data_IF_654997443932
#
_entry.id   IF_654997443932
#
_cell.length_a   1.000
_cell.length_b   1.000
_cell.length_c   1.000
_cell.angle_alpha   90.00
_cell.angle_beta   90.00
_cell.angle_gamma   90.00
#
_symmetry.space_group_name_H-M   'P 1'
#
loop_
_entity.id
_entity.type
_entity.pdbx_description
1 polymer ?
#
# COMPACT_ATOMS: atom_id res chain seq x y z
N UNK A 1 11.87 11.41 -7.25
CA UNK A 1 11.45 10.64 -8.17
C UNK A 1 12.82 9.39 -8.42
N UNK A 2 14.28 10.02 -9.02
CA UNK A 2 15.29 9.35 -8.99
C UNK A 2 15.73 7.94 -7.79
N UNK A 3 15.56 8.84 -6.79
CA UNK A 3 15.97 7.77 -5.79
C UNK A 3 14.70 7.13 -5.29
N UNK A 4 13.62 7.13 -5.55
CA UNK A 4 12.48 6.54 -5.31
C UNK A 4 12.54 4.96 -6.27
N UNK A 5 12.90 5.22 -7.70
CA UNK A 5 12.94 4.85 -8.95
C UNK A 5 14.15 3.73 -8.35
N UNK A 6 15.34 4.33 -8.21
CA UNK A 6 16.99 3.58 -7.86
C UNK A 6 16.00 2.85 -7.02
N UNK A 7 15.53 2.53 -5.25
CA UNK A 7 14.76 1.77 -4.76
C UNK A 7 13.95 0.71 -5.29
N UNK A 8 13.20 1.30 -5.44
CA UNK A 8 11.72 0.72 -6.37
C UNK A 8 12.03 -1.05 -7.28
N UNK A 9 12.96 -0.39 -8.30
CA UNK A 9 13.71 -1.21 -9.62
C UNK A 9 13.95 -2.20 -8.79
N UNK A 10 15.28 -2.09 -7.93
CA UNK A 10 16.15 -3.74 -7.41
C UNK A 10 14.93 -4.19 -5.94
N UNK A 11 13.61 -3.61 -5.64
CA UNK A 11 13.01 -3.94 -4.42
C UNK A 11 12.12 -4.80 -5.44
N UNK A 12 11.49 -4.10 -6.23
CA UNK A 12 10.38 -5.20 -7.00
C UNK A 12 11.27 -5.67 -7.81
N UNK A 13 12.58 -6.28 -8.40
CA UNK A 13 13.10 -7.22 -9.10
C UNK A 13 13.02 -8.05 -7.91
N UNK A 14 13.52 -7.92 -6.71
CA UNK A 14 13.86 -8.89 -5.12
C UNK A 14 12.11 -9.61 -5.28
N UNK A 15 11.92 -8.63 -5.29
CA UNK A 15 10.14 -9.07 -4.75
C UNK A 15 9.35 -10.13 -5.51
N UNK A 16 9.77 -9.88 -6.46
CA UNK A 16 8.93 -10.67 -7.73
C UNK A 16 9.35 -12.27 -7.68
N UNK A 17 10.16 -12.58 -6.83
CA UNK A 17 10.55 -13.81 -6.81
C UNK A 17 9.51 -14.40 -5.51
N UNK A 18 8.39 -13.82 -5.22
CA UNK A 18 7.48 -14.07 -4.12
C UNK A 18 6.05 -13.83 -4.29
N UNK A 19 5.86 -12.94 -4.81
CA UNK A 19 5.00 -11.96 -5.61
C UNK A 19 4.68 -11.28 -6.56
N UNK A 20 3.57 -11.50 -6.93
CA UNK A 20 3.64 -10.86 -8.53
C UNK A 20 3.75 -9.46 -8.46
N UNK A 21 3.86 -8.96 -9.31
CA UNK A 21 4.11 -7.07 -9.91
C UNK A 21 2.69 -6.14 -9.29
N UNK A 22 1.79 -6.82 -9.47
CA UNK A 22 0.58 -6.35 -8.58
C UNK A 22 0.47 -6.47 -7.66
N UNK A 23 0.76 -7.38 -6.72
CA UNK A 23 0.73 -7.23 -5.24
C UNK A 23 2.02 -6.64 -4.80
N UNK A 24 3.24 -6.44 -5.30
CA UNK A 24 4.02 -5.26 -4.72
C UNK A 24 3.87 -3.88 -4.68
N UNK A 25 2.78 -3.58 -5.72
CA UNK A 25 2.57 -2.37 -6.59
C UNK A 25 1.38 -1.60 -4.97
N UNK A 26 0.64 -2.98 -4.48
CA UNK A 26 -0.71 -2.86 -3.82
C UNK A 26 0.18 -2.34 -2.21
N UNK A 27 1.53 -3.38 -2.49
CA UNK A 27 2.00 -3.18 -0.80
C UNK A 27 2.86 -1.75 -0.68
N UNK A 28 3.48 -1.02 -1.68
CA UNK A 28 3.92 -0.11 -1.76
C UNK A 28 2.79 1.13 -1.11
N UNK A 29 1.59 1.06 -2.29
CA UNK A 29 0.57 1.96 -1.99
C UNK A 29 0.24 1.88 0.51
N UNK A 30 -0.10 0.28 0.61
CA UNK A 30 -0.24 0.09 2.10
C UNK A 30 0.62 0.76 2.78
N UNK A 31 1.68 0.51 2.50
CA UNK A 31 3.02 1.35 3.37
C UNK A 31 2.79 2.90 3.09
N UNK A 32 2.96 3.12 1.91
CA UNK A 32 2.65 4.84 1.58
C UNK A 32 1.86 5.72 2.39
N UNK A 33 0.70 4.67 2.48
CA UNK A 33 -0.62 5.38 2.85
C UNK A 33 -0.48 5.17 4.70
N UNK A 34 -0.11 4.05 5.19
CA UNK A 34 0.13 3.48 6.60
C UNK A 34 1.11 4.74 7.48
N UNK A 35 1.82 4.95 6.34
CA UNK A 35 2.77 6.58 7.27
C UNK A 35 2.44 7.30 6.99
N UNK A 36 1.89 7.47 6.14
CA UNK A 36 1.29 9.09 5.64
C UNK A 36 0.14 9.44 6.16
N UNK A 37 -1.06 8.48 6.61
CA UNK A 37 -2.03 8.92 7.40
C UNK A 37 -1.83 9.19 8.95
N UNK A 38 -0.77 8.34 10.05
CA UNK A 38 -0.59 9.15 11.52
C UNK A 38 0.44 10.64 10.94
N UNK A 39 1.20 10.64 9.81
CA UNK A 39 1.90 11.32 9.48
C UNK A 39 0.83 13.27 9.64
N UNK A 40 0.01 12.43 8.68
CA UNK A 40 -1.10 13.75 8.35
C UNK A 40 -1.77 14.39 9.72
N UNK A 41 -2.21 13.69 10.41
CA UNK A 41 -2.91 13.40 11.75
C UNK A 41 -1.95 13.91 13.10
N UNK A 42 -0.90 13.70 13.40
CA UNK A 42 -0.03 13.59 14.35
C UNK A 42 1.01 15.19 14.10
N UNK A 43 1.43 14.94 12.71
CA UNK A 43 2.36 15.91 12.12
C UNK A 43 1.26 17.56 11.86
N UNK A 44 0.49 17.24 10.82
CA UNK A 44 -0.28 18.38 10.37
C UNK A 44 -1.63 18.72 10.65
N UNK A 45 -1.91 17.96 11.73
CA UNK A 45 -2.96 18.05 13.05
C UNK A 45 -4.39 18.25 11.56
N UNK A 46 -4.08 17.05 10.38
CA UNK A 46 -5.88 17.70 9.66
C UNK A 46 -6.64 17.28 9.99
N UNK A 47 -8.08 18.10 10.28
CA UNK A 47 -9.39 17.25 11.05
C UNK A 47 -9.44 15.39 10.03
N UNK A 48 -9.29 14.88 10.89
CA UNK A 48 -9.81 13.69 10.89
C UNK A 48 -11.47 13.32 10.39
N UNK A 49 -11.51 13.75 8.52
CA UNK A 49 -12.60 13.56 8.43
C UNK A 49 -12.56 11.97 7.98
N UNK A 50 -14.41 11.75 8.27
CA UNK A 50 -14.63 10.47 7.99
C UNK A 50 -14.12 10.03 6.35
N UNK A 51 -13.65 10.36 5.31
CA UNK A 51 -12.97 10.54 3.96
C UNK A 51 -11.58 10.05 4.04
N UNK A 52 -10.70 9.67 5.13
CA UNK A 52 -9.66 9.18 5.55
C UNK A 52 -9.87 7.27 6.15
N UNK A 53 -11.82 7.52 6.79
CA UNK A 53 -12.00 6.39 7.28
C UNK A 53 -11.78 5.03 6.25
N UNK A 54 -12.77 5.66 5.46
CA UNK A 54 -13.50 5.64 3.61
C UNK A 54 -12.65 4.72 3.14
N UNK A 55 -11.55 5.87 2.90
CA UNK A 55 -10.19 5.68 1.78
C UNK A 55 -9.46 4.26 2.88
N UNK A 56 -8.98 4.28 4.02
CA UNK A 56 -8.38 2.94 4.59
C UNK A 56 -9.59 2.19 4.03
N UNK A 57 -10.45 1.69 4.42
CA UNK A 57 -11.51 0.69 4.11
C UNK A 57 -12.02 0.45 2.90
N UNK A 58 -11.67 1.22 1.54
CA UNK A 58 -11.36 0.49 0.47
C UNK A 58 -9.96 -0.05 0.16
N UNK A 59 -8.85 0.91 0.75
CA UNK A 59 -7.41 0.31 0.77
C UNK A 59 -7.39 -1.39 1.48
N UNK A 60 -8.31 -1.58 2.49
CA UNK A 60 -8.37 -2.91 2.82
C UNK A 60 -9.02 -3.68 1.91
N UNK A 61 -10.20 -2.58 0.87
CA UNK A 61 -11.11 -3.91 0.72
C UNK A 61 -9.71 -4.24 -0.94
N UNK A 62 -8.99 -3.14 -0.99
CA UNK A 62 -7.96 -3.29 -2.93
C UNK A 62 -7.07 -4.91 -2.16
N UNK A 63 -6.48 -4.78 -1.10
CA UNK A 63 -5.81 -5.62 -0.47
C UNK A 63 -6.24 -7.00 -0.41
N UNK A 64 -7.48 -6.91 -0.03
CA UNK A 64 -8.48 -8.32 0.39
C UNK A 64 -8.22 -8.84 -1.05
N UNK A 65 -9.04 -8.25 -2.20
CA UNK A 65 -9.50 -8.46 -3.72
C UNK A 65 -7.66 -8.73 -4.14
N UNK A 66 -7.18 -8.71 -3.85
CA UNK A 66 -5.32 -8.98 -4.50
C UNK A 66 -4.93 -10.05 -4.03
N UNK A 67 -4.87 -10.25 -3.31
CA UNK A 67 -4.35 -11.79 -1.76
C UNK A 67 -5.73 -12.62 -2.12
N UNK A 68 -6.83 -12.18 -2.67
CA UNK A 68 -7.99 -13.38 -2.21
C UNK A 68 -7.63 -14.47 -2.96
N UNK A 69 -6.73 -14.30 -4.22
CA UNK A 69 -6.31 -15.85 -5.09
C UNK A 69 -5.86 -16.72 -4.31
N UNK A 70 -4.64 -16.26 -3.36
CA UNK A 70 -3.94 -17.13 -2.60
C UNK A 70 -4.89 -17.27 -0.70
N UNK A 71 -5.60 -16.75 -0.65
CA UNK A 71 -6.51 -17.40 1.02
C UNK A 71 -7.46 -18.48 0.42
N UNK A 72 -7.60 -18.23 -1.44
CA UNK A 72 -8.91 -19.35 -1.77
C UNK A 72 -8.25 -20.52 -2.36
N UNK A 73 -7.46 -20.77 -2.17
CA UNK A 73 -6.77 -22.44 -2.47
C UNK A 73 -6.63 -22.74 -3.49
N UNK A 74 -6.66 -21.62 -4.51
CA UNK A 74 -5.98 -22.08 -5.91
C UNK A 74 -4.74 -22.21 -6.35
#
# INVERSE_FOLDING_TARGET
ALFEYLLQVPANRIGFTVMSVGQLKILQEVITLSVFVPFALFYLKEPLKLDYLWAALCVCGAVFFVFRGQLAGA
#
